data_IF_334359049633
#
_entry.id   IF_334359049633
#
_cell.length_a   1.000
_cell.length_b   1.000
_cell.length_c   1.000
_cell.angle_alpha   90.00
_cell.angle_beta   90.00
_cell.angle_gamma   90.00
#
_symmetry.space_group_name_H-M   'P 1'
#
loop_
_entity.id
_entity.type
_entity.pdbx_description
1 polymer ?
#
# COMPACT_ATOMS: atom_id res chain seq x y z
N UNK A 1 5.49 -13.94 3.35
CA UNK A 1 4.13 -12.63 3.08
C UNK A 1 3.92 -12.69 2.11
N UNK A 2 5.10 -12.80 1.09
CA UNK A 2 5.02 -12.81 -0.63
C UNK A 2 4.43 -14.57 -0.60
N UNK A 3 4.61 -15.45 -0.16
CA UNK A 3 4.45 -16.48 -0.45
C UNK A 3 2.90 -16.96 -0.13
N UNK A 4 1.81 -16.21 0.80
CA UNK A 4 1.03 -16.73 1.11
C UNK A 4 0.03 -15.77 -0.21
N UNK A 5 0.22 -14.50 -0.51
CA UNK A 5 -0.02 -13.64 -1.61
C UNK A 5 -0.01 -14.35 -3.27
N UNK A 6 1.30 -15.59 -3.17
CA UNK A 6 1.58 -16.01 -4.52
C UNK A 6 -0.02 -16.68 -4.55
N UNK A 7 0.09 -17.42 -3.48
CA UNK A 7 -0.86 -18.61 -3.13
C UNK A 7 -2.77 -18.66 -3.18
N UNK A 8 -2.88 -16.83 -2.80
CA UNK A 8 -3.70 -16.07 -2.77
C UNK A 8 -4.15 -15.64 -4.49
N UNK A 9 -2.89 -15.68 -5.49
CA UNK A 9 -3.18 -15.14 -6.75
C UNK A 9 -3.02 -13.75 -6.51
N UNK A 10 -2.91 -12.62 -5.44
CA UNK A 10 -3.30 -11.58 -5.19
C UNK A 10 -1.62 -10.63 -6.06
N UNK A 11 -0.77 -11.15 -5.64
CA UNK A 11 0.53 -11.09 -6.62
C UNK A 11 0.44 -9.95 -8.00
N UNK A 12 -0.01 -11.04 -9.06
CA UNK A 12 -0.18 -10.14 -10.28
C UNK A 12 -1.05 -8.52 -10.14
N UNK A 13 -1.97 -8.58 -9.49
CA UNK A 13 -2.99 -7.43 -9.00
C UNK A 13 -2.49 -6.85 -8.37
N UNK A 14 -1.31 -6.84 -7.43
CA UNK A 14 -0.25 -5.98 -6.59
C UNK A 14 0.18 -5.18 -7.43
N UNK A 15 0.64 -6.13 -8.29
CA UNK A 15 2.11 -5.64 -9.48
C UNK A 15 1.57 -4.77 -10.28
N UNK A 16 0.63 -4.65 -10.91
CA UNK A 16 -0.04 -4.22 -12.01
C UNK A 16 -0.31 -2.58 -11.01
N UNK A 17 -1.27 -2.38 -9.25
CA UNK A 17 -1.17 -1.73 -8.77
C UNK A 17 0.12 -0.74 -8.72
N UNK A 18 1.48 -1.47 -8.74
CA UNK A 18 2.84 -1.13 -8.43
C UNK A 18 3.24 -1.42 -6.86
N UNK A 19 2.69 -2.58 -6.52
CA UNK A 19 2.59 -2.66 -5.51
C UNK A 19 3.83 -4.05 -5.18
N UNK A 20 4.93 -3.62 -6.15
CA UNK A 20 5.99 -4.87 -5.92
C UNK A 20 6.94 -4.78 -5.02
N UNK A 21 6.88 -6.35 -5.03
CA UNK A 21 7.88 -6.74 -4.06
C UNK A 21 9.36 -5.95 -4.21
N UNK A 22 9.69 -5.15 -3.45
CA UNK A 22 11.15 -4.39 -3.61
C UNK A 22 12.30 -5.26 -2.65
N UNK A 23 11.91 -6.05 -2.31
CA UNK A 23 12.77 -6.50 -0.97
C UNK A 23 12.54 -6.86 0.30
N UNK A 24 13.13 -8.17 1.18
CA UNK A 24 12.55 -8.12 2.54
C UNK A 24 13.41 -7.42 3.23
N UNK A 25 12.88 -6.49 4.42
CA UNK A 25 13.66 -5.59 4.86
C UNK A 25 12.79 -4.45 5.52
N UNK A 26 13.54 -3.73 6.27
CA UNK A 26 13.07 -2.37 6.96
C UNK A 26 12.87 -1.37 5.42
N UNK A 27 13.22 -1.08 5.09
CA UNK A 27 13.23 -0.48 4.06
C UNK A 27 12.63 1.03 3.94
N UNK A 28 11.61 1.24 3.60
CA UNK A 28 10.76 2.76 4.06
C UNK A 28 10.53 2.85 5.01
N UNK A 29 10.42 2.24 5.97
CA UNK A 29 10.01 2.44 7.72
C UNK A 29 11.11 2.53 8.30
N UNK A 30 12.03 2.34 7.79
CA UNK A 30 13.41 3.44 8.21
C UNK A 30 13.62 4.74 7.32
N UNK A 31 13.16 4.84 6.61
CA UNK A 31 13.29 6.49 5.53
C UNK A 31 14.85 5.72 4.32
N UNK A 32 14.57 4.63 4.30
CA UNK A 32 14.97 4.08 2.99
C UNK A 32 14.42 3.76 1.95
N UNK A 33 13.64 4.89 1.20
CA UNK A 33 12.78 5.10 0.42
C UNK A 33 13.28 5.28 -1.07
N UNK A 34 14.42 5.50 -0.99
CA UNK A 34 15.42 6.12 -2.37
C UNK A 34 14.40 7.30 -2.74
N UNK A 35 14.70 7.80 -4.00
CA UNK A 35 14.17 9.16 -4.46
C UNK A 35 12.82 8.99 -5.33
N UNK A 36 12.24 10.40 -5.09
CA UNK A 36 11.21 10.26 -5.73
C UNK A 36 11.62 10.52 -7.29
N UNK A 37 10.37 10.28 -8.24
CA UNK A 37 10.47 10.38 -9.64
C UNK A 37 11.08 12.18 -9.90
N UNK A 38 12.00 12.86 -10.80
CA UNK A 38 12.44 13.89 -10.68
C UNK A 38 11.31 15.03 -11.17
N UNK A 39 10.21 14.22 -12.25
CA UNK A 39 8.80 15.51 -12.30
C UNK A 39 8.05 15.87 -10.99
N UNK A 40 7.94 14.97 -10.38
CA UNK A 40 7.38 15.02 -8.74
C UNK A 40 7.84 15.95 -7.74
N UNK A 41 9.66 15.68 -7.61
CA UNK A 41 10.31 16.57 -7.19
C UNK A 41 9.73 17.94 -7.48
N UNK A 42 10.40 18.33 -8.65
CA UNK A 42 10.21 19.55 -8.98
C UNK A 42 8.53 20.38 -8.76
N UNK A 43 7.52 19.27 -9.21
CA UNK A 43 6.38 20.28 -8.74
C UNK A 43 6.31 20.31 -7.46
N UNK A 44 6.62 19.50 -6.65
CA UNK A 44 6.79 19.77 -4.90
C UNK A 44 7.72 20.96 -4.29
N UNK A 45 9.02 20.76 -4.94
CA UNK A 45 9.98 21.83 -4.67
C UNK A 45 9.05 23.73 -5.29
N UNK A 46 8.63 23.74 -6.57
CA UNK A 46 8.28 24.49 -7.36
C UNK A 46 6.78 25.20 -6.84
N UNK A 47 5.78 24.23 -5.99
CA UNK A 47 4.73 24.66 -5.83
C UNK A 47 4.34 24.65 -3.90
N UNK A 48 5.57 24.43 -3.73
CA UNK A 48 5.75 24.53 -2.54
C UNK A 48 4.39 23.78 -1.51
N UNK A 49 4.30 22.41 -2.44
CA UNK A 49 3.41 21.40 -2.28
C UNK A 49 3.28 20.94 -1.14
N UNK A 50 2.42 20.48 0.07
CA UNK A 50 2.40 19.46 1.52
C UNK A 50 2.09 18.51 0.57
N UNK A 51 3.11 17.51 0.50
CA UNK A 51 3.03 16.18 0.47
C UNK A 51 2.37 15.11 1.58
N UNK A 52 1.83 14.32 1.51
CA UNK A 52 1.44 13.41 2.42
C UNK A 52 1.56 12.11 1.60
N UNK A 53 2.04 11.16 2.75
CA UNK A 53 2.25 9.46 2.77
C UNK A 53 1.45 8.84 3.34
N UNK A 54 0.98 7.58 3.18
CA UNK A 54 0.15 6.59 4.12
C UNK A 54 1.28 5.42 3.84
N UNK A 55 1.65 4.49 5.04
CA UNK A 55 2.47 3.71 5.14
C UNK A 55 1.52 2.59 6.79
N UNK A 56 1.88 1.42 6.04
CA UNK A 56 1.86 0.31 7.65
C UNK A 56 2.62 0.39 8.50
N UNK A 57 3.95 1.68 9.02
CA UNK A 57 5.00 1.56 9.20
C UNK A 57 4.25 1.52 11.03
N UNK A 58 5.10 2.17 12.22
CA UNK A 58 4.89 2.61 13.27
C UNK A 58 5.05 3.49 13.73
N UNK A 59 6.25 4.97 13.03
CA UNK A 59 6.39 6.31 13.21
C UNK A 59 6.14 6.94 12.51
N UNK A 60 6.15 8.05 12.41
CA UNK A 60 5.55 9.19 11.37
C UNK A 60 6.20 10.16 11.59
N UNK A 61 7.06 10.89 11.76
CA UNK A 61 7.75 11.79 11.96
C UNK A 61 8.31 12.71 11.00
N UNK A 62 7.70 13.69 10.67
CA UNK A 62 8.05 14.60 9.67
C UNK A 62 9.68 14.28 9.25
N UNK A 63 9.80 14.12 7.80
CA UNK A 63 11.27 14.22 7.09
C UNK A 63 11.78 12.90 7.81
N UNK A 64 11.35 11.99 8.23
CA UNK A 64 11.90 10.25 8.80
C UNK A 64 11.68 9.49 7.75
N UNK A 65 10.90 9.56 6.44
CA UNK A 65 10.22 8.67 6.02
C UNK A 65 10.82 9.39 4.61
N UNK A 66 11.15 10.37 4.19
CA UNK A 66 11.56 11.06 2.91
C UNK A 66 11.80 12.75 3.19
N UNK A 67 12.65 13.59 2.68
CA UNK A 67 12.62 14.57 2.97
C UNK A 67 11.50 15.71 2.81
N UNK A 68 11.39 15.29 1.13
CA UNK A 68 10.35 15.57 0.85
C UNK A 68 8.77 16.02 1.23
N UNK A 69 8.57 14.72 2.06
CA UNK A 69 7.10 14.50 2.81
C UNK A 69 7.19 15.19 4.11
N UNK A 70 5.79 16.23 4.25
CA UNK A 70 5.86 17.00 5.10
C UNK A 70 5.28 16.09 6.51
N UNK A 71 3.86 15.27 5.70
CA UNK A 71 3.15 14.52 6.57
C UNK A 71 3.14 13.33 6.07
N UNK A 72 2.74 12.29 7.53
CA UNK A 72 3.00 10.82 7.63
C UNK A 72 1.60 10.29 8.24
N UNK A 73 1.27 9.50 7.56
CA UNK A 73 0.01 8.53 7.89
C UNK A 73 0.55 7.47 8.34
N UNK A 74 -0.17 7.13 9.35
CA UNK A 74 -0.05 4.87 9.44
C UNK A 74 -1.50 4.83 9.09
N UNK A 75 -1.27 3.49 8.53
CA UNK A 75 -2.43 2.98 8.20
C UNK A 75 -2.46 1.90 7.53
N UNK A 76 -3.34 0.70 7.92
CA UNK A 76 -3.55 -0.19 7.61
C UNK A 76 -3.15 -0.52 6.39
N UNK A 77 -2.74 -2.43 5.56
CA UNK A 77 -2.33 -2.15 4.19
C UNK A 77 -3.17 -1.95 2.99
N UNK A 78 -4.53 -2.03 3.90
CA UNK A 78 -5.58 -2.44 2.35
C UNK A 78 -5.62 -0.97 2.59
N UNK A 79 -5.84 0.30 3.46
CA UNK A 79 -5.59 1.25 3.43
C UNK A 79 -5.12 2.38 2.96
N UNK A 80 -3.53 1.80 3.02
CA UNK A 80 -2.35 2.40 2.09
C UNK A 80 -3.02 2.24 1.01
N UNK A 81 -3.32 0.60 0.41
CA UNK A 81 -3.96 0.82 -1.30
C UNK A 81 -5.55 1.64 -1.77
N UNK A 82 -5.93 2.08 -0.66
CA UNK A 82 -7.39 2.42 -0.97
C UNK A 82 -6.72 4.16 -1.23
N UNK A 83 -5.72 4.55 -0.05
CA UNK A 83 -5.35 6.29 -0.71
C UNK A 83 -4.34 5.93 -2.02
N UNK A 84 -3.78 5.09 -1.97
CA UNK A 84 -2.94 5.10 -3.37
C UNK A 84 -3.62 5.17 -4.47
N UNK A 85 -4.90 4.21 -4.79
CA UNK A 85 -6.01 4.12 -5.93
C UNK A 85 -6.51 5.74 -5.79
N UNK A 86 -6.93 6.26 -5.21
CA UNK A 86 -7.49 7.57 -5.07
C UNK A 86 -6.57 8.73 -5.01
N UNK A 87 -5.41 8.84 -5.07
CA UNK A 87 -3.91 9.43 -5.29
C UNK A 87 -4.65 11.04 -4.64
N UNK A 88 -4.89 11.08 -3.01
CA UNK A 88 -5.32 12.04 -2.52
C UNK A 88 -5.75 11.56 -1.09
N UNK A 89 -5.18 12.33 0.11
CA UNK A 89 -5.52 12.29 0.99
C UNK A 89 -6.71 13.36 1.71
N UNK A 90 -7.33 14.22 1.09
CA UNK A 90 -8.19 15.18 1.23
C UNK A 90 -9.66 14.43 0.83
N UNK A 91 -9.84 13.12 0.64
CA UNK A 91 -10.89 12.43 0.20
C UNK A 91 -11.46 11.75 1.51
N UNK A 92 -12.20 11.95 1.47
CA UNK A 92 -13.70 11.32 2.93
C UNK A 92 -14.17 9.69 1.83
N UNK A 93 -13.07 8.69 2.45
CA UNK A 93 -13.23 7.67 1.63
C UNK A 93 -14.93 7.07 2.40
N UNK A 94 -15.74 7.32 3.00
CA UNK A 94 -16.77 7.01 3.50
C UNK A 94 -17.74 7.18 2.93
N UNK A 95 -17.55 8.59 2.37
CA UNK A 95 -18.65 9.48 0.88
C UNK A 95 -18.27 9.77 -0.04
N UNK A 96 -17.08 9.75 -0.97
CA UNK A 96 -16.28 9.93 -1.58
C UNK A 96 -15.81 8.65 -2.60
N UNK A 97 -15.64 8.66 -3.31
CA UNK A 97 -15.66 7.47 -5.04
C UNK A 97 -13.92 7.87 -4.70
N UNK A 98 -13.60 6.63 -5.04
CA UNK A 98 -11.72 6.42 -5.12
C UNK A 98 -11.29 6.32 -6.69
N UNK A 99 -12.30 6.84 -7.51
CA UNK A 99 -12.37 6.90 -9.10
C UNK A 99 -13.55 5.86 -9.70
N UNK A 100 -13.71 5.96 -11.09
CA UNK A 100 -14.07 5.68 -12.23
C UNK A 100 -13.80 4.22 -12.52
N UNK A 101 -14.74 3.34 -12.71
CA UNK A 101 -14.55 2.01 -13.42
C UNK A 101 -14.02 2.35 -15.27
N UNK A 102 -13.68 1.17 -15.82
CA UNK A 102 -14.24 1.48 -16.93
C UNK A 102 -15.14 2.07 -18.18
N UNK A 103 -16.65 2.05 -17.27
CA UNK A 103 -17.84 2.19 -17.74
C UNK A 103 -17.86 3.82 -17.56
N UNK A 104 -17.26 4.16 -16.49
CA UNK A 104 -17.00 5.53 -15.88
C UNK A 104 -17.97 5.71 -14.98
N UNK A 105 -18.75 4.64 -13.99
CA UNK A 105 -19.31 4.58 -13.21
C UNK A 105 -18.39 4.48 -11.65
N UNK A 106 -18.83 5.21 -10.84
CA UNK A 106 -17.85 5.88 -9.55
C UNK A 106 -17.90 4.29 -8.77
N UNK A 107 -16.93 3.77 -8.47
CA UNK A 107 -16.31 3.36 -7.33
C UNK A 107 -16.06 4.01 -6.36
N UNK A 108 -16.59 2.90 -4.73
CA UNK A 108 -16.46 3.69 -3.62
C UNK A 108 -15.59 2.35 -3.03
N UNK A 109 -15.22 3.09 -1.85
CA UNK A 109 -14.08 2.19 -0.95
C UNK A 109 -15.10 0.67 -0.48
N UNK A 110 -16.44 0.62 -0.15
CA UNK A 110 -17.11 -0.21 0.14
C UNK A 110 -17.63 -0.94 -0.94
N UNK A 111 -17.17 -0.76 -2.06
CA UNK A 111 -17.50 -1.53 -2.85
C UNK A 111 -16.43 -2.38 -3.44
N UNK A 112 -15.41 -2.47 -2.94
CA UNK A 112 -14.33 -3.35 -3.10
C UNK A 112 -13.18 -3.76 -1.73
N UNK A 113 -13.81 -3.23 -0.38
CA UNK A 113 -13.28 -3.74 0.62
C UNK A 113 -13.79 -5.04 0.92
N UNK A 114 -12.88 -5.95 1.27
CA UNK A 114 -13.31 -7.47 1.52
C UNK A 114 -13.91 -7.74 2.97
N UNK A 115 -14.97 -8.47 3.32
CA UNK A 115 -15.60 -8.82 4.37
C UNK A 115 -14.41 -9.79 5.31
N UNK A 116 -15.12 -10.12 6.44
CA UNK A 116 -14.16 -10.95 7.48
C UNK A 116 -14.03 -12.19 7.06
N UNK A 117 -15.24 -12.43 6.22
CA UNK A 117 -15.45 -13.74 6.03
C UNK A 117 -14.48 -13.99 4.72
N UNK A 118 -14.34 -13.62 3.79
CA UNK A 118 -13.90 -13.44 2.81
C UNK A 118 -12.13 -13.23 2.63
N UNK A 119 -11.91 -12.40 3.81
CA UNK A 119 -10.57 -12.50 4.01
C UNK A 119 -10.31 -13.66 4.93
N UNK A 120 -11.13 -14.14 6.21
CA UNK A 120 -10.48 -15.73 6.84
C UNK A 120 -10.86 -16.76 5.75
N UNK A 121 -11.78 -16.54 4.84
CA UNK A 121 -11.53 -17.92 3.82
C UNK A 121 -10.59 -17.89 2.87
N UNK A 122 -9.81 -16.40 2.55
CA UNK A 122 -8.63 -16.29 1.52
C UNK A 122 -7.29 -16.73 2.29
N UNK A 123 -7.06 -16.27 3.88
CA UNK A 123 -6.23 -16.45 4.66
C UNK A 123 -6.14 -18.35 4.80
N UNK A 124 -7.30 -18.87 5.06
CA UNK A 124 -7.19 -20.42 5.51
C UNK A 124 -6.73 -21.40 3.96
N UNK A 125 -7.42 -21.20 3.10
CA UNK A 125 -6.92 -21.78 1.60
C UNK A 125 -5.33 -21.29 1.37
N UNK A 126 -5.04 -20.06 1.71
CA UNK A 126 -3.64 -19.90 0.98
C UNK A 126 -2.10 -20.49 2.41
N UNK A 127 -2.92 -20.55 3.57
CA UNK A 127 -1.90 -20.70 4.64
C UNK A 127 -2.11 -22.28 4.76
N UNK A 128 -2.86 -23.06 4.75
CA UNK A 128 -3.23 -24.61 5.23
C UNK A 128 -1.89 -25.37 4.70
N UNK A 129 -1.91 -24.96 3.57
CA UNK A 129 -0.47 -25.90 2.82
C UNK A 129 0.53 -25.92 2.50
N UNK A 130 1.31 -24.50 4.39
CA UNK A 130 2.48 -24.47 3.84
C UNK A 130 3.21 -24.17 5.48
N UNK A 131 3.03 -25.24 6.43
CA UNK A 131 3.39 -25.21 7.71
C UNK A 131 3.89 -26.52 7.76
N UNK A 132 4.76 -27.16 8.13
CA UNK A 132 6.38 -26.40 8.40
C UNK A 132 7.20 -26.83 7.34
N UNK A 133 8.68 -26.32 6.97
CA UNK A 133 9.99 -27.04 6.72
C UNK A 133 11.07 -26.22 6.26
N UNK A 134 10.79 -24.89 5.53
CA UNK A 134 11.72 -24.31 4.61
C UNK A 134 12.12 -22.82 4.93
N UNK A 135 11.69 -22.61 5.94
CA UNK A 135 12.18 -21.13 6.55
C UNK A 135 13.42 -21.63 7.60
N UNK A 136 13.42 -22.29 7.93
CA UNK A 136 14.46 -22.40 9.61
C UNK A 136 15.88 -22.88 8.42
N UNK A 137 15.76 -23.95 7.74
CA UNK A 137 16.80 -24.28 7.16
C UNK A 137 17.47 -23.71 6.12
N UNK A 138 18.51 -22.87 6.84
CA UNK A 138 19.61 -22.14 5.93
C UNK A 138 20.09 -21.09 6.99
N UNK A 139 20.55 -21.27 7.76
CA UNK A 139 21.85 -21.06 8.76
C UNK A 139 22.26 -21.97 8.96
#
# INVERSE_FOLDING_TARGET
MSDYLAQARLTPYLDELGFNLVGYGCTTCIGNSGPLPEPIETAIKQGDLTVGQSSPANRNFEGRIHPLIKTNWLASPPLVVAYALAGNMNINLATDPLGHDRKGDPVYLKDIWPSAQEIALAVEKSLYRYVPQRVCRGV
#
